data_IF_089333336142
#
_entry.id   IF_089333336142
#
_cell.length_a   1.000
_cell.length_b   1.000
_cell.length_c   1.000
_cell.angle_alpha   90.00
_cell.angle_beta   90.00
_cell.angle_gamma   90.00
#
_symmetry.space_group_name_H-M   'P 1'
#
loop_
_entity.id
_entity.type
_entity.pdbx_description
1 polymer ?
#
# COMPACT_ATOMS: atom_id res chain seq x y z
N UNK A 1 0.17 14.13 -4.58
CA UNK A 1 -1.52 14.53 -4.40
C UNK A 1 -2.65 13.13 -4.33
N UNK A 2 -2.22 11.99 -4.91
CA UNK A 2 -2.81 11.01 -4.77
C UNK A 2 -3.17 10.69 -3.44
N UNK A 3 -2.01 10.32 -2.17
CA UNK A 3 -2.05 10.18 -1.41
C UNK A 3 -3.03 11.40 -0.02
N UNK A 4 -2.77 12.41 -0.67
CA UNK A 4 -3.26 13.77 0.40
C UNK A 4 -4.93 13.48 -0.29
N UNK A 5 -5.34 13.53 -1.33
CA UNK A 5 -6.65 13.45 -2.11
C UNK A 5 -7.37 11.59 -1.13
N UNK A 6 -6.54 10.99 -0.53
CA UNK A 6 -6.64 9.26 -0.32
C UNK A 6 -7.15 9.96 1.33
N UNK A 7 -6.61 10.51 1.50
CA UNK A 7 -6.43 10.88 3.06
C UNK A 7 -7.84 11.66 3.09
N UNK A 8 -8.15 12.85 2.53
CA UNK A 8 -9.21 13.79 2.83
C UNK A 8 -10.34 12.62 2.17
N UNK A 9 -10.17 11.65 1.22
CA UNK A 9 -12.09 10.94 0.96
C UNK A 9 -11.80 9.95 2.36
N UNK A 10 -10.83 9.34 3.24
CA UNK A 10 -10.76 8.66 4.14
C UNK A 10 -11.67 9.31 5.31
N UNK A 11 -10.83 10.80 5.40
CA UNK A 11 -12.19 11.54 6.79
C UNK A 11 -13.51 11.80 6.23
N UNK A 12 -13.45 12.11 5.03
CA UNK A 12 -15.11 12.25 4.69
C UNK A 12 -16.19 10.79 4.61
N UNK A 13 -15.61 9.65 4.34
CA UNK A 13 -15.96 8.50 4.77
C UNK A 13 -16.59 8.16 6.43
N UNK A 14 -15.35 9.10 6.69
CA UNK A 14 -15.46 8.34 8.37
C UNK A 14 -16.22 9.79 9.07
N UNK A 15 -16.40 10.84 8.39
CA UNK A 15 -17.00 11.88 9.44
C UNK A 15 -18.45 11.93 8.82
N UNK A 16 -19.02 11.43 7.75
CA UNK A 16 -20.24 10.82 7.06
C UNK A 16 -20.60 9.60 7.41
N UNK A 17 -20.06 8.81 8.43
CA UNK A 17 -20.76 7.11 8.57
C UNK A 17 -20.81 6.37 7.65
N UNK A 18 -19.82 6.41 6.18
CA UNK A 18 -20.18 5.84 5.19
C UNK A 18 -19.85 4.68 5.31
N UNK A 19 -18.82 4.26 6.15
CA UNK A 19 -18.24 3.09 5.98
C UNK A 19 -19.32 1.60 7.12
N UNK A 20 -20.38 2.15 7.69
CA UNK A 20 -21.93 1.46 8.64
C UNK A 20 -22.22 0.99 7.77
N UNK A 21 -23.17 -0.66 8.07
CA UNK A 21 -23.73 -1.49 7.57
C UNK A 21 -24.59 -0.60 6.35
N UNK A 22 -24.72 -1.47 5.59
CA UNK A 22 -23.86 -2.86 5.00
C UNK A 22 -22.63 -2.73 3.71
N UNK A 23 -21.67 -1.41 4.24
CA UNK A 23 -20.38 -0.93 3.62
C UNK A 23 -19.35 -1.12 3.80
N UNK A 24 -20.11 -2.20 4.57
CA UNK A 24 -18.50 -2.42 5.63
C UNK A 24 -17.23 -3.20 4.74
N UNK A 25 -17.73 -3.99 3.96
CA UNK A 25 -16.65 -4.57 3.15
C UNK A 25 -16.25 -3.66 2.22
N UNK A 26 -16.88 -2.42 1.52
CA UNK A 26 -15.95 -0.87 0.47
C UNK A 26 -15.39 -0.62 1.97
N UNK A 27 -15.09 -0.50 2.94
CA UNK A 27 -14.45 0.50 3.84
C UNK A 27 -13.26 -0.65 4.27
N UNK A 28 -13.27 -2.07 4.09
CA UNK A 28 -12.19 -3.01 4.31
C UNK A 28 -11.06 -3.00 2.55
N UNK A 29 -11.85 -3.13 1.89
CA UNK A 29 -11.10 -2.95 0.28
C UNK A 29 -11.00 -1.54 0.08
N UNK A 30 -11.31 -0.22 0.87
CA UNK A 30 -10.64 0.77 1.45
C UNK A 30 -8.90 0.53 2.09
N UNK A 31 -9.22 0.27 2.73
CA UNK A 31 -7.88 -0.31 4.23
C UNK A 31 -6.77 -0.47 3.16
N UNK A 32 -7.52 -1.40 2.63
CA UNK A 32 -6.36 -2.60 1.58
C UNK A 32 -5.45 -1.56 0.57
N UNK A 33 -6.41 -0.82 -0.11
CA UNK A 33 -5.98 0.05 -1.54
C UNK A 33 -4.97 1.27 -0.92
N UNK A 34 -5.37 1.44 0.50
CA UNK A 34 -4.66 2.62 1.32
C UNK A 34 -3.10 2.11 1.26
N UNK A 35 -3.36 0.50 2.20
CA UNK A 35 -2.00 -0.22 2.20
C UNK A 35 -1.28 -0.04 0.74
N UNK A 36 -1.78 -0.48 -0.29
CA UNK A 36 -1.36 -0.62 -1.90
C UNK A 36 -0.86 0.67 -1.61
N UNK A 37 -1.57 1.86 -2.18
CA UNK A 37 -1.15 3.21 -2.11
C UNK A 37 0.31 3.46 -1.58
N UNK A 38 0.37 3.35 0.24
CA UNK A 38 1.92 3.79 1.00
C UNK A 38 2.97 2.65 0.40
N UNK A 39 2.30 1.53 0.07
CA UNK A 39 3.69 0.69 -0.72
C UNK A 39 4.35 1.30 -2.45
N UNK A 40 3.46 1.45 -2.92
CA UNK A 40 3.49 2.69 -4.08
C UNK A 40 4.47 3.64 -4.08
N UNK A 41 4.35 4.37 -2.97
CA UNK A 41 5.78 5.41 -2.55
C UNK A 41 6.54 5.09 -1.73
N UNK A 42 6.77 3.61 -0.87
CA UNK A 42 8.16 3.09 -0.57
C UNK A 42 8.78 2.92 -1.97
N UNK A 43 7.87 2.02 -2.33
CA UNK A 43 8.51 1.21 -3.73
C UNK A 43 9.40 1.86 -4.90
N UNK A 44 8.32 3.00 -5.29
CA UNK A 44 8.55 4.06 -6.25
C UNK A 44 9.67 4.77 -5.56
N UNK A 45 10.00 4.91 -4.46
CA UNK A 45 11.09 6.08 -3.66
C UNK A 45 12.43 6.18 -4.15
N UNK A 46 12.76 4.46 -4.07
CA UNK A 46 13.72 3.93 -3.93
C UNK A 46 14.62 4.08 -5.82
N UNK A 47 13.28 4.17 -6.59
CA UNK A 47 13.88 3.93 -8.03
C UNK A 47 15.00 4.71 -8.54
N UNK A 48 14.50 6.15 -8.29
CA UNK A 48 15.78 7.07 -8.62
C UNK A 48 17.30 6.56 -8.30
N UNK A 49 17.34 5.96 -6.69
CA UNK A 49 18.57 5.34 -6.73
C UNK A 49 19.70 6.19 -6.31
N UNK A 50 19.23 7.52 -5.47
CA UNK A 50 19.95 8.36 -4.66
C UNK A 50 19.82 8.52 -3.35
N UNK A 51 20.79 9.28 -2.67
CA UNK A 51 21.00 9.15 -1.61
C UNK A 51 20.06 8.93 -0.72
N UNK A 52 18.96 9.71 -0.79
CA UNK A 52 17.85 10.30 0.01
C UNK A 52 16.88 8.46 -0.22
N UNK A 53 16.78 8.06 -1.82
CA UNK A 53 15.47 6.83 -1.65
C UNK A 53 16.74 5.59 -1.26
N UNK A 54 17.89 5.71 -1.12
CA UNK A 54 18.91 4.52 -0.92
C UNK A 54 18.47 4.45 0.55
N UNK A 55 18.83 5.32 1.27
CA UNK A 55 19.14 5.57 2.65
C UNK A 55 17.41 4.93 3.01
N UNK A 56 16.26 6.00 3.01
CA UNK A 56 14.99 5.59 3.66
C UNK A 56 15.10 4.15 2.41
N UNK A 57 15.14 3.17 1.87
CA UNK A 57 14.91 1.79 1.83
C UNK A 57 15.35 1.10 3.00
N UNK A 58 16.91 1.48 2.76
CA UNK A 58 17.78 0.75 4.03
C UNK A 58 17.04 -0.16 5.37
N UNK A 59 16.73 2.25 6.04
CA UNK A 59 16.37 1.72 7.32
C UNK A 59 14.33 1.38 7.02
N UNK A 60 13.56 1.54 6.03
CA UNK A 60 12.41 0.59 6.13
C UNK A 60 12.27 -0.77 6.02
N UNK A 61 13.30 -1.12 4.95
CA UNK A 61 13.32 -2.74 4.95
C UNK A 61 14.08 -3.51 6.17
N UNK A 62 14.92 -2.66 7.30
CA UNK A 62 15.23 -3.53 8.13
C UNK A 62 14.38 -3.70 9.24
N UNK A 63 13.19 -2.73 8.73
CA UNK A 63 12.21 -3.14 10.50
C UNK A 63 11.73 -3.57 10.42
N UNK A 64 10.94 -4.89 9.72
CA UNK A 64 10.92 -6.22 10.17
C UNK A 64 11.80 -6.99 10.68
N UNK A 65 13.38 -7.18 10.72
CA UNK A 65 14.17 -7.70 11.60
C UNK A 65 13.89 -8.07 13.12
N UNK A 66 13.03 -7.13 13.47
CA UNK A 66 12.33 -7.32 14.93
C UNK A 66 11.31 -8.41 15.04
N UNK A 67 10.55 -8.52 13.96
CA UNK A 67 9.49 -9.82 14.07
C UNK A 67 10.38 -10.99 14.65
N UNK A 68 10.15 -11.37 15.63
CA UNK A 68 10.54 -12.77 16.65
C UNK A 68 10.30 -13.62 15.58
N UNK A 69 11.24 -14.83 15.33
CA UNK A 69 11.26 -16.42 14.86
C UNK A 69 11.51 -15.87 12.59
N UNK A 70 10.41 -14.87 12.36
CA UNK A 70 10.77 -15.20 10.94
C UNK A 70 11.26 -13.66 10.38
N UNK A 71 11.54 -12.55 11.07
CA UNK A 71 11.93 -10.98 11.15
C UNK A 71 13.14 -11.69 10.11
N UNK A 72 13.87 -11.97 10.02
CA UNK A 72 15.53 -12.27 9.30
C UNK A 72 15.09 -12.53 8.04
N UNK A 73 14.33 -13.72 7.93
CA UNK A 73 13.95 -14.64 6.51
C UNK A 73 12.93 -13.37 5.70
N UNK A 74 11.69 -12.44 6.36
CA UNK A 74 11.30 -11.64 5.83
C UNK A 74 12.22 -10.34 4.99
N UNK A 75 13.03 -10.08 6.23
CA UNK A 75 14.32 -8.87 5.37
C UNK A 75 14.84 -9.36 4.38
N UNK A 76 15.63 -10.80 3.88
CA UNK A 76 16.34 -11.37 3.03
C UNK A 76 15.79 -11.41 2.07
N UNK A 77 13.91 -11.79 2.05
CA UNK A 77 12.86 -11.96 1.24
C UNK A 77 13.13 -10.47 0.50
N UNK A 78 12.52 -9.21 1.16
CA UNK A 78 12.60 -8.09 0.87
C UNK A 78 13.56 -7.60 0.07
N UNK A 79 14.94 -7.71 0.50
CA UNK A 79 15.87 -7.41 -0.19
C UNK A 79 16.54 -8.09 -1.16
N UNK A 80 16.31 -9.26 -1.40
CA UNK A 80 16.83 -10.19 -1.80
C UNK A 80 18.06 -10.79 -1.66
N UNK A 81 19.25 -10.20 -0.89
CA UNK A 81 20.08 -10.41 -0.16
C UNK A 81 20.41 -9.80 0.94
N UNK A 82 21.15 -10.01 2.41
CA UNK A 82 21.75 -9.66 3.68
C UNK A 82 21.50 -8.11 3.45
N UNK A 83 22.07 -7.45 2.31
CA UNK A 83 22.10 -6.12 2.72
C UNK A 83 21.16 -5.19 1.28
N UNK A 84 20.73 -3.91 1.37
CA UNK A 84 20.47 -3.52 0.26
C UNK A 84 21.07 -3.22 -0.61
N UNK A 85 20.81 -4.23 -1.76
CA UNK A 85 21.95 -3.42 -2.81
C UNK A 85 21.29 -3.82 -4.78
N UNK A 86 21.81 -4.57 -5.49
CA UNK A 86 20.90 -4.53 -6.71
C UNK A 86 19.95 -5.61 -6.90
N UNK A 87 19.87 -6.46 -6.14
CA UNK A 87 18.59 -7.38 -6.02
C UNK A 87 17.01 -6.45 -5.49
N UNK A 88 17.77 -5.61 -4.79
CA UNK A 88 16.50 -4.86 -3.82
C UNK A 88 15.84 -4.06 -4.95
N UNK A 89 16.77 -3.45 -5.86
CA UNK A 89 16.34 -2.50 -6.90
C UNK A 89 15.73 -3.14 -7.63
N UNK A 90 16.03 -4.54 -8.63
CA UNK A 90 15.22 -5.27 -9.39
C UNK A 90 13.98 -5.97 -8.92
N UNK A 91 14.11 -6.10 -7.34
CA UNK A 91 13.04 -6.37 -6.72
C UNK A 91 11.61 -5.63 -6.87
N UNK A 92 11.72 -4.42 -5.98
CA UNK A 92 11.41 -3.13 -5.89
C UNK A 92 10.68 -2.63 -7.40
N UNK A 93 11.20 -2.57 -8.44
CA UNK A 93 11.19 -2.48 -9.38
C UNK A 93 10.21 -3.20 -9.79
N UNK A 94 10.22 -4.73 -9.82
CA UNK A 94 8.69 -5.49 -9.85
C UNK A 94 7.95 -5.36 -9.19
N UNK A 95 7.75 -4.88 -7.98
CA UNK A 95 7.34 -4.92 -7.08
C UNK A 95 5.98 -3.94 -7.54
N UNK A 96 6.56 -2.34 -7.77
CA UNK A 96 6.16 -1.37 -8.54
C UNK A 96 5.38 -1.22 -9.48
N UNK A 97 5.79 -1.58 -10.88
CA UNK A 97 5.61 -1.61 -12.17
C UNK A 97 4.84 -2.93 -12.25
N UNK A 98 4.50 -3.82 -11.89
CA UNK A 98 4.06 -4.94 -11.96
C UNK A 98 3.22 -5.93 -11.33
N UNK A 99 3.47 -6.05 -9.44
CA UNK A 99 2.64 -6.33 -8.76
C UNK A 99 1.47 -5.50 -7.62
N UNK A 100 2.16 -4.74 -7.50
CA UNK A 100 1.25 -3.48 -7.08
C UNK A 100 0.16 -2.41 -8.05
N UNK A 101 0.19 -2.51 -9.58
CA UNK A 101 -0.70 -2.00 -10.32
C UNK A 101 -2.14 -3.00 -10.54
N UNK A 102 -1.60 -4.56 -10.58
CA UNK A 102 -2.24 -5.59 -10.58
C UNK A 102 -2.98 -5.58 -9.35
N UNK A 103 -2.57 -5.15 -8.43
CA UNK A 103 -3.30 -5.88 -7.28
C UNK A 103 -4.03 -4.78 -6.82
N UNK A 104 -3.49 -3.53 -7.10
CA UNK A 104 -4.49 -2.13 -7.03
C UNK A 104 -5.59 -2.02 -7.93
N UNK A 105 -5.33 -2.88 -9.22
CA UNK A 105 -6.56 -3.31 -10.13
C UNK A 105 -7.83 -3.73 -9.59
N UNK A 106 -7.06 -4.91 -8.90
CA UNK A 106 -8.06 -5.79 -8.68
C UNK A 106 -9.09 -5.44 -7.55
N UNK A 107 -8.33 -4.54 -6.55
CA UNK A 107 -8.75 -4.35 -5.42
C UNK A 107 -9.79 -3.10 -5.70
N UNK A 108 -9.37 -2.37 -6.65
CA UNK A 108 -10.61 -1.30 -7.62
C UNK A 108 -11.76 -1.87 -8.01
N UNK A 109 -11.41 -2.78 -8.49
CA UNK A 109 -12.51 -3.71 -9.39
C UNK A 109 -13.67 -4.27 -8.37
N UNK A 110 -13.21 -4.54 -7.26
CA UNK A 110 -13.63 -5.03 -5.79
C UNK A 110 -14.69 -3.75 -5.44
N UNK A 111 -14.20 -2.80 -5.33
CA UNK A 111 -14.10 -1.60 -4.60
C UNK A 111 -15.65 -0.82 -5.25
N UNK A 112 -15.65 -0.66 -6.54
CA UNK A 112 -16.36 0.22 -7.50
C UNK A 112 -17.80 -0.27 -7.26
N UNK A 113 -17.34 -1.89 -7.67
CA UNK A 113 -19.29 -2.71 -8.05
C UNK A 113 -19.69 -2.51 -6.81
N UNK A 114 -18.76 -2.51 -5.08
CA UNK A 114 -19.63 -2.54 -4.19
C UNK A 114 -20.53 -1.23 -3.96
N UNK A 115 -19.92 -0.13 -4.51
CA UNK A 115 -20.64 0.95 -4.07
C UNK A 115 -21.73 1.27 -5.33
N UNK A 116 -21.44 0.79 -6.47
CA UNK A 116 -22.55 0.80 -7.55
C UNK A 116 -23.99 -0.05 -7.23
N UNK A 117 -23.68 -1.12 -6.38
CA UNK A 117 -24.81 -2.24 -5.83
C UNK A 117 -25.18 -1.37 -4.78
N UNK A 118 -24.78 -0.97 -3.93
CA UNK A 118 -24.97 -0.41 -2.57
C UNK A 118 -25.76 1.20 -2.90
N UNK A 119 -25.34 1.82 -3.87
CA UNK A 119 -25.64 3.66 -3.39
C UNK A 119 -24.76 4.44 -2.63
N UNK A 120 -24.46 5.56 -2.70
CA UNK A 120 -23.87 6.19 -1.55
C UNK A 120 -24.79 6.27 -0.25
N UNK A 121 -23.89 6.66 0.71
CA UNK A 121 -24.50 6.67 2.31
C UNK A 121 -25.85 7.87 1.79
N UNK A 122 -26.44 7.69 3.13
CA UNK A 122 -27.72 8.41 2.92
C UNK A 122 -27.18 9.74 3.75
N UNK A 123 -28.25 11.07 4.41
CA UNK A 123 -28.09 11.96 4.76
C UNK A 123 -28.22 11.91 6.10
N UNK A 124 -27.03 13.09 6.72
CA UNK A 124 -26.73 12.82 8.02
C UNK A 124 -27.50 12.86 8.92
#
# INVERSE_FOLDING_TARGET
MMVLMMILHVFRVYLTGGFKKPRELTWVTGVVLGVLTASFGVTGYSLPWDQIGYWAVKIVTGVPDAIPVIGSSVVELLRGSASVGQSTLTRFYSLHTFVLPLLTAVFMLMHFPMIRKQGISGPL
#
